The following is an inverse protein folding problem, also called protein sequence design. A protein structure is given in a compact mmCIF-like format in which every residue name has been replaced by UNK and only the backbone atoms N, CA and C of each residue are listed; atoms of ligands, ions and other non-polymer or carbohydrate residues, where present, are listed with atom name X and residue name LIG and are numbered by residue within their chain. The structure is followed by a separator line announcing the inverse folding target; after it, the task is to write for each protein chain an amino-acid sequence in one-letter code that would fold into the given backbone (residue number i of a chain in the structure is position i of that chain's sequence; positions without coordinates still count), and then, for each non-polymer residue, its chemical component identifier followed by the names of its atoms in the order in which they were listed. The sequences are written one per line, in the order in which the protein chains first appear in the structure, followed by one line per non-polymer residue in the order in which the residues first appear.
data_IF_415541188975
#
_entry.id   IF_415541188975
#
_cell.length_a   1.000
_cell.length_b   1.000
_cell.length_c   1.000
_cell.angle_alpha   90.00
_cell.angle_beta   90.00
_cell.angle_gamma   90.00
#
_symmetry.space_group_name_H-M   'P 1'
#
loop_
_entity.id
_entity.type
_entity.pdbx_description
1 polymer ?
#
# COMPACT_ATOMS: atom_id res chain seq x y z
N UNK A 1 -9.12 -8.36 -12.27
CA UNK A 1 -8.29 -7.13 -12.06
C UNK A 1 -9.04 -6.56 -10.95
N UNK A 2 -10.04 -5.55 -11.24
CA UNK A 2 -10.74 -5.00 -10.18
C UNK A 2 -10.86 -5.41 -9.19
N UNK A 3 -11.23 -6.89 -8.94
CA UNK A 3 -11.39 -7.79 -7.41
C UNK A 3 -9.84 -7.94 -6.89
N UNK A 4 -8.74 -7.77 -7.35
CA UNK A 4 -7.66 -7.86 -6.81
C UNK A 4 -7.33 -6.49 -6.22
N UNK A 5 -7.81 -5.19 -7.27
CA UNK A 5 -7.16 -3.87 -6.80
C UNK A 5 -7.52 -3.51 -5.54
N UNK A 6 -9.33 -3.71 -5.66
CA UNK A 6 -10.06 -3.44 -4.48
C UNK A 6 -9.66 -4.26 -3.06
N UNK A 7 -9.42 -5.85 -3.30
CA UNK A 7 -8.67 -6.56 -1.53
C UNK A 7 -7.52 -5.86 -1.92
N UNK A 8 -6.58 -5.83 -2.25
CA UNK A 8 -5.08 -5.00 -2.33
C UNK A 8 -5.30 -3.65 -1.14
N UNK A 9 -5.79 -2.84 -2.62
CA UNK A 9 -6.20 -1.20 -1.58
C UNK A 9 -6.87 -1.12 -0.31
N UNK A 10 -7.72 -1.83 0.29
CA UNK A 10 -8.79 -2.38 1.02
C UNK A 10 -7.60 -2.45 2.16
N UNK A 11 -6.70 -3.84 1.54
CA UNK A 11 -5.97 -4.31 2.86
C UNK A 11 -4.90 -3.31 3.21
N UNK A 12 -4.36 -2.52 2.69
CA UNK A 12 -3.33 -1.68 3.11
C UNK A 12 -3.71 -0.69 4.56
N UNK A 13 -4.80 -0.21 4.69
CA UNK A 13 -5.69 0.44 5.81
C UNK A 13 -6.06 -0.02 7.01
N UNK A 14 -6.24 -1.60 6.37
CA UNK A 14 -6.31 -2.86 7.39
C UNK A 14 -5.55 -2.68 8.41
N UNK A 15 -3.87 -3.09 7.80
CA UNK A 15 -2.89 -3.39 8.54
C UNK A 15 -2.45 -2.61 9.06
N UNK A 16 -2.56 -1.18 8.75
CA UNK A 16 -2.32 0.13 9.51
C UNK A 16 -3.14 -0.08 10.79
N UNK A 17 -4.33 -0.53 10.91
CA UNK A 17 -5.06 -0.50 11.88
C UNK A 17 -4.97 -1.14 12.72
N UNK A 18 -4.56 -2.48 12.63
CA UNK A 18 -3.70 -3.49 13.47
C UNK A 18 -2.94 -3.40 13.31
N UNK A 19 -1.62 -2.78 13.19
CA UNK A 19 -0.30 -2.16 13.59
C UNK A 19 -0.29 -1.63 14.83
N UNK A 20 -1.70 -0.55 14.59
CA UNK A 20 -1.82 0.63 15.69
C UNK A 20 -2.48 0.28 17.13
N UNK A 21 -2.84 -1.47 16.88
CA UNK A 21 -3.20 -1.82 17.61
C UNK A 21 -2.58 -3.52 18.68
N UNK A 22 -1.14 -3.43 17.70
CA UNK A 22 0.10 -4.39 18.09
C UNK A 22 0.39 -4.18 19.56
N UNK A 23 0.90 -5.97 20.06
CA UNK A 23 1.61 -5.92 21.16
C UNK A 23 2.54 -5.77 21.34
N UNK A 24 3.39 -5.32 20.39
CA UNK A 24 4.93 -4.95 20.51
C UNK A 24 4.77 -4.08 19.15
N UNK A 25 6.25 -3.65 19.43
CA UNK A 25 6.97 -2.89 18.17
C UNK A 25 7.34 -4.12 16.91
N UNK A 26 7.63 -5.24 17.26
CA UNK A 26 7.85 -6.29 16.32
C UNK A 26 6.67 -6.44 15.85
N UNK A 27 5.37 -6.59 16.25
CA UNK A 27 3.97 -6.46 15.68
C UNK A 27 3.81 -5.40 15.03
N UNK A 28 4.01 -4.60 15.40
CA UNK A 28 3.70 -3.29 14.94
C UNK A 28 4.21 -3.56 13.40
N UNK A 29 6.15 -2.97 13.39
CA UNK A 29 6.34 -3.22 11.93
C UNK A 29 6.06 -4.55 10.76
N UNK A 30 6.02 -5.34 11.50
CA UNK A 30 5.45 -6.57 11.09
C UNK A 30 4.15 -6.23 9.84
N UNK A 31 2.71 -5.59 10.69
CA UNK A 31 1.73 -5.08 10.04
C UNK A 31 2.09 -4.30 9.03
N UNK A 32 2.93 -3.30 9.63
CA UNK A 32 3.50 -2.05 8.29
C UNK A 32 4.00 -2.91 7.30
N UNK A 33 5.18 -3.98 7.42
CA UNK A 33 5.28 -4.06 6.26
C UNK A 33 4.35 -4.92 5.55
N UNK A 34 2.94 -5.47 5.88
CA UNK A 34 2.26 -5.85 5.21
C UNK A 34 1.61 -5.16 4.47
N UNK A 35 1.10 -3.63 4.82
CA UNK A 35 0.60 -2.70 4.50
C UNK A 35 0.88 -2.19 3.13
N UNK A 36 2.68 -2.23 3.13
CA UNK A 36 3.56 -1.75 2.21
C UNK A 36 3.56 -3.17 1.09
N UNK A 37 3.40 -4.26 1.29
CA UNK A 37 3.37 -5.19 0.29
C UNK A 37 1.59 -5.29 -0.66
N UNK A 38 0.95 -4.65 0.24
CA UNK A 38 -0.26 -4.85 0.06
C UNK A 38 -0.74 -3.15 -1.16
N UNK A 39 -0.02 -1.98 -0.27
CA UNK A 39 0.63 -1.01 -1.44
C UNK A 39 1.14 -1.33 -3.21
N UNK A 40 2.60 -1.93 -2.48
CA UNK A 40 3.00 -2.40 -3.83
C UNK A 40 1.95 -3.29 -4.86
N UNK A 41 1.03 -3.93 -4.43
CA UNK A 41 0.54 -4.97 -5.08
C UNK A 41 -0.68 -3.79 -6.06
N UNK A 42 -1.13 -2.98 -5.04
CA UNK A 42 -2.08 -1.41 -5.53
C UNK A 42 -1.55 -1.09 -6.73
N UNK A 43 -0.44 -0.80 -6.70
CA UNK A 43 -0.06 0.12 -7.57
C UNK A 43 0.19 -1.01 -9.12
N UNK A 44 0.73 -2.27 -8.80
CA UNK A 44 0.96 -2.86 -9.58
C UNK A 44 -0.46 -3.10 -10.98
N UNK A 45 -1.49 -3.17 -10.23
CA UNK A 45 -2.68 -3.53 -10.39
C UNK A 45 -3.75 -2.22 -11.40
N UNK A 46 -2.68 -0.92 -10.34
CA UNK A 46 -3.42 0.26 -11.14
C UNK A 46 -2.83 0.41 -12.23
N UNK A 47 -1.43 0.18 -12.59
CA UNK A 47 -0.30 0.41 -13.78
C UNK A 47 -1.00 -1.14 -14.72
N UNK A 48 -1.35 -1.82 -14.62
CA UNK A 48 -1.79 -3.40 -15.39
C UNK A 48 -3.31 -2.59 -15.65
N UNK A 49 -4.22 -1.92 -14.95
CA UNK A 49 -5.28 -1.84 -15.47
C UNK A 49 -5.53 -0.35 -16.35
N UNK A 50 -4.34 0.55 -15.74
CA UNK A 50 -3.98 1.83 -17.31
C UNK A 50 -3.63 1.02 -18.74
N UNK A 51 -2.17 0.33 -18.66
CA UNK A 51 -1.67 -0.29 -19.70
C UNK A 51 -2.95 -1.07 -20.62
N UNK A 52 -4.26 -1.55 -20.23
CA UNK A 52 -5.17 -2.52 -20.75
C UNK A 52 -6.59 -1.43 -21.19
N UNK A 53 -6.30 -0.13 -20.87
CA UNK A 53 -7.42 0.50 -21.43
C UNK A 53 -8.27 0.78 -20.85
N UNK A 54 -8.47 0.13 -19.08
CA UNK A 54 -9.72 -0.14 -18.40
C UNK A 54 -9.79 1.15 -17.47
N UNK A 55 -8.76 2.07 -17.33
CA UNK A 55 -8.35 3.46 -16.44
C UNK A 55 -8.12 3.90 -17.50
N UNK A 56 -8.71 5.91 -17.78
CA UNK A 56 -8.21 7.10 -18.68
C UNK A 56 -6.75 7.26 -17.66
N UNK A 57 -6.12 8.16 -18.06
CA UNK A 57 -4.72 9.10 -17.29
C UNK A 57 -5.33 9.67 -16.44
N UNK A 58 -6.04 10.55 -16.72
CA UNK A 58 -6.72 11.55 -15.00
C UNK A 58 -7.03 10.57 -14.12
N UNK A 59 -7.61 9.33 -14.33
CA UNK A 59 -7.97 8.33 -13.26
C UNK A 59 -7.05 7.83 -12.45
N UNK A 60 -6.11 7.14 -13.55
CA UNK A 60 -4.46 6.51 -12.86
C UNK A 60 -4.39 7.34 -12.54
N UNK A 61 -3.97 8.54 -12.96
CA UNK A 61 -2.58 9.65 -12.22
C UNK A 61 -3.08 9.91 -10.99
N UNK A 62 -4.16 10.11 -10.57
CA UNK A 62 -4.69 10.57 -9.26
C UNK A 62 -4.76 9.43 -8.23
N UNK A 63 -5.26 8.53 -8.59
CA UNK A 63 -5.01 7.19 -7.51
C UNK A 63 -3.17 6.82 -7.78
N UNK A 64 -2.89 6.72 -8.97
CA UNK A 64 -1.42 6.09 -8.67
C UNK A 64 -0.31 7.41 -7.88
N UNK A 65 -0.22 8.22 -7.68
CA UNK A 65 0.59 9.29 -6.84
C UNK A 65 -0.41 9.44 -5.31
N UNK A 66 -1.41 8.92 -5.12
CA UNK A 66 -2.02 8.84 -3.78
C UNK A 66 -1.17 7.38 -3.01
N UNK A 67 -1.28 6.46 -4.23
CA UNK A 67 -0.41 4.93 -3.55
C UNK A 67 0.80 5.11 -3.52
N UNK A 68 1.85 6.12 -4.31
CA UNK A 68 2.98 6.27 -3.91
C UNK A 68 3.24 6.91 -3.02
N UNK A 69 2.65 7.78 -2.37
CA UNK A 69 2.65 8.59 -1.26
C UNK A 69 2.70 7.67 -0.22
N UNK A 70 1.73 7.07 -0.08
CA UNK A 70 1.51 6.13 0.56
C UNK A 70 2.79 5.20 0.89
N UNK A 71 3.27 4.30 -0.22
CA UNK A 71 4.63 3.53 -0.49
C UNK A 71 5.67 4.44 0.57
N UNK A 72 6.23 5.86 -0.05
CA UNK A 72 7.33 6.49 0.51
C UNK A 72 6.60 6.16 2.05
N UNK A 73 5.44 6.68 2.70
CA UNK A 73 5.41 6.95 4.03
C UNK A 73 5.84 5.48 4.85
N UNK A 74 5.25 4.30 4.45
CA UNK A 74 5.89 3.18 4.98
C UNK A 74 7.17 2.64 4.27
N UNK A 75 7.90 3.22 3.60
CA UNK A 75 9.49 2.74 3.38
C UNK A 75 9.62 3.44 4.63
N UNK A 76 9.34 5.22 4.68
CA UNK A 76 10.20 5.99 5.74
C UNK A 76 9.79 5.34 7.34
N UNK A 77 8.57 4.91 7.43
CA UNK A 77 8.57 4.36 8.50
C UNK A 77 9.43 2.67 8.98
N UNK A 78 9.11 1.87 8.17
CA UNK A 78 9.68 0.79 8.40
C UNK A 78 11.72 1.28 8.02
N UNK A 79 11.89 1.57 7.16
CA UNK A 79 13.43 1.97 7.52
C UNK A 79 14.01 2.39 8.69
N UNK A 80 13.25 3.47 9.97
CA UNK A 80 13.66 3.67 11.35
C UNK A 80 13.73 2.57 11.81
N UNK A 81 12.95 1.96 11.68
CA UNK A 81 13.09 -0.13 12.37
C UNK A 81 14.93 -0.15 12.45
N UNK A 82 15.55 0.19 11.34
CA UNK A 82 17.04 -0.72 11.05
C UNK A 82 18.20 -0.10 12.06
N UNK A 83 17.85 0.87 12.57
CA UNK A 83 18.31 2.17 13.14
C UNK A 83 18.52 2.08 14.47
N UNK A 84 17.74 1.19 14.88
CA UNK A 84 17.34 1.55 16.28
C UNK A 84 16.77 0.02 17.43
#
# INVERSE_FOLDING_TARGET
MSKQLLKSGTSIGANIKEAQQGQSKADFYAKLYISLKEASETEYWLELLHESGYIGEEGFSAIYQDCQEIIKILVAITKHRRNG
#
